data_IF_188076223515
#
_entry.id   IF_188076223515
#
_cell.length_a   1.000
_cell.length_b   1.000
_cell.length_c   1.000
_cell.angle_alpha   90.00
_cell.angle_beta   90.00
_cell.angle_gamma   90.00
#
_symmetry.space_group_name_H-M   'P 1'
#
loop_
_entity.id
_entity.type
_entity.pdbx_description
1 polymer ?
#
# COMPACT_ATOMS: atom_id res chain seq x y z
N UNK A 1 -17.13 -9.79 -14.68
CA UNK A 1 -15.65 -9.53 -15.29
C UNK A 1 -14.87 -9.41 -13.59
N UNK A 2 -13.95 -9.40 -13.53
CA UNK A 2 -12.86 -8.74 -12.36
C UNK A 2 -12.67 -7.32 -12.44
N UNK A 3 -13.12 -6.22 -11.34
CA UNK A 3 -13.20 -5.42 -11.02
C UNK A 3 -11.32 -4.11 -11.07
N UNK A 4 -11.52 -3.98 -11.99
CA UNK A 4 -9.88 -3.56 -12.39
C UNK A 4 -10.22 -2.15 -11.86
N UNK A 5 -9.40 -1.75 -10.98
CA UNK A 5 -8.66 0.51 -10.93
C UNK A 5 -7.69 0.14 -10.57
N UNK A 6 -7.45 1.51 -10.82
CA UNK A 6 -6.10 2.05 -10.47
C UNK A 6 -6.26 2.56 -8.98
N UNK A 7 -4.97 2.57 -8.01
CA UNK A 7 -4.81 3.20 -6.82
C UNK A 7 -3.54 3.82 -6.67
N UNK A 8 -2.96 4.71 -5.53
CA UNK A 8 -1.98 4.71 -4.83
C UNK A 8 -1.84 2.66 -4.27
N UNK A 9 -0.15 2.75 -3.96
CA UNK A 9 0.30 2.02 -3.49
C UNK A 9 1.42 2.90 -2.31
N UNK A 10 1.43 1.52 -1.19
CA UNK A 10 2.13 1.97 -0.14
C UNK A 10 3.05 0.91 0.08
N UNK A 11 4.16 0.38 -0.43
CA UNK A 11 4.94 -0.84 0.11
C UNK A 11 5.88 -0.10 1.84
N UNK A 12 5.17 -1.88 2.47
CA UNK A 12 5.43 -1.56 3.94
C UNK A 12 5.75 -3.32 4.54
N UNK A 13 6.85 -3.25 5.47
CA UNK A 13 7.45 -4.34 5.70
C UNK A 13 6.55 -5.47 6.79
N UNK A 14 5.06 -4.86 5.93
CA UNK A 14 4.25 -5.74 6.59
C UNK A 14 2.75 -6.39 5.99
N UNK A 15 2.53 -7.51 6.24
CA UNK A 15 0.89 -8.02 5.52
C UNK A 15 0.08 -7.02 6.42
N UNK A 16 -1.07 -6.55 5.61
CA UNK A 16 -2.36 -6.30 6.16
C UNK A 16 -3.41 -7.36 5.19
N UNK A 17 -4.36 -7.69 6.62
CA UNK A 17 -4.89 -8.43 6.40
C UNK A 17 -6.37 -7.44 6.03
N UNK A 18 -7.44 -8.35 5.55
CA UNK A 18 -8.70 -7.78 5.24
C UNK A 18 -9.83 -7.53 7.17
N UNK A 19 -10.15 -6.58 7.24
CA UNK A 19 -10.65 -6.46 8.41
C UNK A 19 -9.87 -6.10 9.72
N UNK A 20 -8.20 -6.20 9.52
CA UNK A 20 -6.96 -5.95 10.31
C UNK A 20 -7.23 -3.94 10.52
N UNK A 21 -6.72 -3.41 11.58
CA UNK A 21 -6.43 -2.06 11.83
C UNK A 21 -5.01 -1.72 11.57
N UNK A 22 -4.53 -0.68 10.90
CA UNK A 22 -3.61 -0.71 10.46
C UNK A 22 -3.44 0.97 10.86
N UNK A 23 -2.53 1.35 12.25
CA UNK A 23 -2.63 3.22 12.36
C UNK A 23 -1.10 2.89 11.59
N UNK A 24 -0.89 4.41 11.16
CA UNK A 24 0.41 4.70 10.14
C UNK A 24 0.49 6.59 10.87
N UNK A 25 1.90 6.49 10.80
CA UNK A 25 2.46 8.02 11.35
C UNK A 25 3.29 8.35 9.65
N UNK A 26 2.69 9.10 8.91
CA UNK A 26 3.63 9.62 7.79
C UNK A 26 3.83 10.76 8.11
N UNK A 27 5.44 10.68 7.35
CA UNK A 27 6.34 12.07 7.99
C UNK A 27 6.69 12.37 6.56
N UNK A 28 6.99 11.35 5.30
CA UNK A 28 7.61 11.31 3.89
C UNK A 28 6.58 12.36 3.16
N UNK A 29 6.95 13.37 2.78
CA UNK A 29 6.12 13.77 1.65
C UNK A 29 5.61 13.28 0.26
N UNK A 30 6.30 12.24 -0.13
CA UNK A 30 5.24 11.62 -1.22
C UNK A 30 4.31 10.93 -1.06
N UNK A 31 4.57 10.59 0.63
CA UNK A 31 2.95 9.67 1.02
C UNK A 31 2.22 10.64 1.71
N UNK A 32 3.19 11.80 2.09
CA UNK A 32 1.29 12.46 2.16
C UNK A 32 1.10 13.16 0.97
N UNK A 33 1.44 13.54 -0.01
CA UNK A 33 1.11 13.79 -1.29
C UNK A 33 -0.52 12.44 -1.81
N UNK A 34 0.05 11.33 -1.07
CA UNK A 34 -0.49 10.21 -1.80
C UNK A 34 -1.85 9.79 -0.83
N UNK A 35 -1.85 10.87 0.84
CA UNK A 35 -2.65 10.62 1.69
C UNK A 35 -3.43 11.44 1.37
N UNK A 36 -3.32 12.86 0.64
CA UNK A 36 -4.30 13.84 0.28
C UNK A 36 -4.76 13.30 -1.07
N UNK A 37 -4.17 12.80 -1.60
CA UNK A 37 -4.91 12.10 -2.57
C UNK A 37 -5.73 11.50 -2.47
N UNK A 38 -5.76 10.72 -1.73
CA UNK A 38 -6.45 9.62 -1.34
C UNK A 38 -8.13 10.36 -0.59
N UNK A 39 -7.50 11.30 0.59
CA UNK A 39 -8.78 11.83 0.87
C UNK A 39 -9.58 12.82 -0.18
N UNK A 40 -9.38 12.88 -0.83
CA UNK A 40 -10.37 13.44 -2.06
C UNK A 40 -10.91 12.55 -2.60
N UNK A 41 -10.19 11.74 -2.83
CA UNK A 41 -10.86 10.16 -3.74
C UNK A 41 -12.08 9.47 -2.77
N UNK A 42 -11.93 8.30 -3.09
CA UNK A 42 -12.29 6.81 -2.52
C UNK A 42 -11.44 6.59 -1.09
N UNK A 43 -10.88 7.23 -0.84
CA UNK A 43 -10.27 7.52 1.04
C UNK A 43 -9.38 5.85 0.82
N UNK A 44 -9.28 5.44 -0.37
CA UNK A 44 -7.86 4.09 -0.27
C UNK A 44 -6.72 4.11 -0.86
N UNK A 45 -5.78 3.11 -0.44
CA UNK A 45 -4.94 2.71 -0.93
C UNK A 45 -4.45 1.40 -0.89
N UNK A 46 -3.49 0.75 -1.65
CA UNK A 46 -2.75 -0.74 -1.47
C UNK A 46 -1.78 -0.45 -0.76
N UNK A 47 -2.26 -1.76 0.29
CA UNK A 47 -0.76 -1.72 1.23
C UNK A 47 -0.27 -3.35 0.23
N UNK A 48 1.29 -3.17 0.32
CA UNK A 48 1.85 -4.41 -0.06
C UNK A 48 2.99 -4.62 0.47
N UNK A 49 3.46 -6.01 0.90
CA UNK A 49 4.89 -6.40 1.25
C UNK A 49 6.13 -5.61 0.28
N UNK A 50 6.93 -4.81 0.99
CA UNK A 50 7.90 -4.80 0.02
C UNK A 50 9.08 -5.85 -0.19
N UNK A 51 9.59 -5.44 -1.45
CA UNK A 51 10.37 -6.37 -1.69
C UNK A 51 11.88 -5.84 -1.95
N UNK A 52 12.42 -6.03 -0.64
CA UNK A 52 13.91 -5.17 -1.33
C UNK A 52 14.99 -6.15 -2.50
N UNK A 53 14.57 -6.89 -2.78
CA UNK A 53 15.26 -7.69 -4.02
C UNK A 53 14.61 -6.95 -5.68
N UNK A 54 13.53 -6.40 -5.59
CA UNK A 54 13.15 -5.37 -6.72
C UNK A 54 12.70 -3.80 -6.53
N UNK A 55 13.01 -3.24 -7.54
CA UNK A 55 12.93 -1.62 -7.78
C UNK A 55 12.25 -0.70 -8.66
N UNK A 56 11.33 -0.39 -8.68
CA UNK A 56 10.63 0.87 -9.06
C UNK A 56 11.58 2.24 -9.50
N UNK A 57 12.00 2.58 -10.56
CA UNK A 57 12.28 4.03 -10.31
C UNK A 57 13.17 4.39 -9.52
N UNK A 58 14.32 3.15 -9.00
CA UNK A 58 15.10 2.91 -7.70
C UNK A 58 14.21 3.12 -6.27
N UNK A 59 13.14 2.98 -6.38
CA UNK A 59 12.07 2.77 -5.11
C UNK A 59 11.91 1.58 -4.73
N UNK A 60 11.97 1.04 -3.90
CA UNK A 60 11.46 -1.00 -3.83
C UNK A 60 9.92 -0.86 -3.81
N UNK A 61 10.40 -2.13 -4.62
CA UNK A 61 9.13 -2.27 -5.45
C UNK A 61 7.73 -3.13 -4.41
N UNK A 62 6.85 -3.05 -4.45
CA UNK A 62 5.74 -4.18 -3.92
C UNK A 62 5.64 -5.27 -4.18
N UNK A 63 5.54 -6.50 -3.95
CA UNK A 63 4.98 -7.81 -4.27
C UNK A 63 3.78 -7.44 -4.91
N UNK A 64 3.37 -8.39 -5.86
CA UNK A 64 2.15 -8.46 -6.81
C UNK A 64 0.88 -8.84 -6.24
N UNK A 65 0.74 -9.11 -5.04
CA UNK A 65 -0.42 -9.40 -3.83
C UNK A 65 -0.50 -8.17 -2.31
N UNK A 66 -1.70 -7.61 -2.38
CA UNK A 66 -1.99 -6.68 -1.81
C UNK A 66 -3.27 -6.42 -0.86
N UNK A 67 -3.44 -5.59 -0.19
CA UNK A 67 -5.26 -5.30 0.71
C UNK A 67 -5.22 -4.03 0.51
N UNK A 68 -6.14 -3.99 -0.15
CA UNK A 68 -6.66 -2.18 -0.05
C UNK A 68 -6.62 -1.80 1.78
N UNK A 69 -5.92 -0.75 1.88
CA UNK A 69 -6.66 -0.05 3.35
C UNK A 69 -7.22 1.23 2.74
N UNK A 70 -8.77 1.30 3.79
CA UNK A 70 -9.28 2.33 3.87
C UNK A 70 -8.91 3.39 4.36
N UNK A 71 -9.00 4.43 5.07
CA UNK A 71 -8.48 5.59 5.73
C UNK A 71 -9.73 5.54 6.41
N UNK A 72 -10.25 5.16 7.42
CA UNK A 72 -11.26 5.50 8.43
C UNK A 72 -10.84 7.43 9.69
N UNK A 73 -9.74 7.55 9.73
CA UNK A 73 -9.73 8.66 10.98
C UNK A 73 -7.94 9.45 10.24
N UNK A 74 -7.76 10.56 10.38
CA UNK A 74 -6.69 11.22 9.49
C UNK A 74 -6.32 12.24 10.62
N UNK A 75 -5.74 12.58 11.45
CA UNK A 75 -5.02 13.66 12.18
C UNK A 75 -3.78 14.42 11.98
N UNK A 76 -3.99 15.26 11.98
CA UNK A 76 -2.77 16.26 12.03
C UNK A 76 -1.92 16.01 13.36
N UNK A 77 -0.71 15.55 13.78
CA UNK A 77 0.14 15.11 15.35
C UNK A 77 0.36 16.63 15.73
N UNK A 78 1.10 17.36 15.01
CA UNK A 78 1.86 18.70 15.21
C UNK A 78 1.27 19.33 13.75
N UNK A 79 0.78 20.84 14.23
CA UNK A 79 0.55 21.46 12.83
C UNK A 79 1.83 22.26 12.77
N UNK A 80 2.82 21.98 13.48
CA UNK A 80 4.37 22.49 13.35
C UNK A 80 5.08 21.44 12.42
N UNK A 81 4.98 20.26 12.69
CA UNK A 81 6.01 19.14 12.19
C UNK A 81 5.39 18.68 11.05
N UNK A 82 3.96 18.65 10.25
CA UNK A 82 3.27 18.32 9.41
C UNK A 82 3.64 16.89 9.33
N UNK A 83 3.24 15.59 10.39
CA UNK A 83 3.27 14.64 10.76
C UNK A 83 1.74 14.11 10.51
N UNK A 84 1.39 13.85 10.11
CA UNK A 84 -0.25 13.19 9.72
C UNK A 84 0.20 11.73 10.36
N UNK A 85 -1.00 11.15 11.48
CA UNK A 85 -1.49 10.10 11.97
C UNK A 85 -2.60 9.62 11.30
N UNK A 86 -2.76 8.26 10.39
CA UNK A 86 -3.56 8.12 9.99
C UNK A 86 -4.29 6.61 10.30
N UNK A 87 -5.75 6.50 10.97
CA UNK A 87 -5.75 5.14 10.66
C UNK A 87 -6.58 4.37 9.70
N UNK A 88 -6.26 3.22 9.67
CA UNK A 88 -6.71 2.29 8.39
C UNK A 88 -7.31 1.21 8.69
N UNK A 89 -8.50 0.23 8.08
CA UNK A 89 -8.54 -0.87 7.94
C UNK A 89 -8.42 -1.41 7.00
N UNK A 90 -8.08 -2.70 6.57
CA UNK A 90 -8.06 -3.49 5.24
C UNK A 90 -9.85 -4.25 4.98
N UNK A 91 -9.87 -4.22 3.68
CA UNK A 91 -10.81 -4.32 3.10
C UNK A 91 -10.31 -5.77 2.13
N UNK A 92 -10.58 -5.10 0.35
CA UNK A 92 -10.42 -6.30 -0.17
C UNK A 92 -9.03 -6.62 -0.55
N UNK A 93 -8.83 -7.81 -0.84
CA UNK A 93 -7.51 -8.00 -1.59
C UNK A 93 -7.15 -7.59 -3.04
N UNK A 94 -6.22 -7.60 -3.42
CA UNK A 94 -6.07 -7.51 -5.03
C UNK A 94 -5.03 -8.12 -5.76
N UNK A 95 -4.61 -7.84 -6.88
CA UNK A 95 -3.25 -8.31 -7.83
C UNK A 95 -3.40 -6.84 -8.25
N UNK A 96 -1.77 -6.68 -8.78
CA UNK A 96 -1.00 -5.64 -9.45
C UNK A 96 -1.05 -6.33 -10.59
N UNK A 97 -1.70 -5.69 -11.32
CA UNK A 97 -1.77 -6.00 -12.77
C UNK A 97 -0.62 -5.02 -13.77
N UNK A 98 -0.76 -3.74 -13.54
CA UNK A 98 0.82 -3.08 -13.53
C UNK A 98 1.24 -2.17 -12.73
N UNK A 99 2.52 -1.49 -12.96
CA UNK A 99 2.95 -0.40 -11.65
C UNK A 99 3.41 0.33 -13.17
N UNK A 100 2.91 1.46 -12.11
CA UNK A 100 2.85 2.97 -12.64
C UNK A 100 4.10 3.84 -11.78
N UNK A 101 5.31 3.82 -12.30
CA UNK A 101 5.95 4.58 -11.83
C UNK A 101 5.78 5.57 -11.07
N UNK A 102 6.51 6.27 -10.00
CA UNK A 102 6.44 7.76 -9.09
C UNK A 102 6.87 8.48 -10.19
N UNK A 103 6.80 10.09 -10.41
CA UNK A 103 6.91 11.10 -11.33
C UNK A 103 8.85 11.42 -11.77
N UNK A 104 9.55 10.51 -10.40
CA UNK A 104 10.76 10.78 -10.50
C UNK A 104 11.27 9.70 -9.63
N UNK A 105 13.24 9.36 -10.08
CA UNK A 105 13.79 8.36 -9.30
C UNK A 105 13.96 8.65 -8.07
N UNK A 106 14.15 7.40 -7.12
CA UNK A 106 14.84 7.64 -5.72
C UNK A 106 16.18 8.37 -6.00
N UNK A 107 16.54 10.33 -5.20
CA UNK A 107 17.73 10.58 -4.97
C UNK A 107 19.02 9.48 -4.32
N UNK A 108 19.93 9.69 -4.91
CA UNK A 108 21.25 8.97 -4.22
C UNK A 108 21.70 9.53 -2.86
N UNK A 109 21.51 8.67 -2.20
CA UNK A 109 22.17 9.14 -0.85
C UNK A 109 20.40 9.95 0.13
N UNK A 110 19.72 9.08 -0.48
CA UNK A 110 17.94 9.65 0.31
C UNK A 110 17.82 9.10 1.60
N UNK A 111 17.93 9.71 2.75
CA UNK A 111 17.36 9.04 4.61
C UNK A 111 16.42 9.94 4.28
N UNK A 112 15.18 8.92 4.56
CA UNK A 112 13.67 9.52 4.66
C UNK A 112 13.59 10.16 5.92
N UNK A 113 14.36 9.77 6.98
CA UNK A 113 14.42 10.45 8.40
C UNK A 113 15.12 11.59 8.68
N UNK A 114 15.43 12.05 7.42
CA UNK A 114 16.91 13.29 7.71
C UNK A 114 16.15 14.45 6.84
N UNK A 115 15.91 15.81 7.63
CA UNK A 115 15.72 17.24 7.11
C UNK A 115 16.09 17.43 5.29
N UNK A 116 17.49 17.24 5.12
CA UNK A 116 17.94 16.91 4.22
C UNK A 116 17.45 15.91 2.91
N UNK A 117 17.23 14.97 3.48
CA UNK A 117 16.16 13.85 2.08
C UNK A 117 14.67 14.25 1.80
N UNK A 118 14.36 14.72 3.02
CA UNK A 118 12.62 15.57 2.76
C UNK A 118 13.07 16.68 2.23
N UNK A 119 13.64 17.74 2.36
CA UNK A 119 14.14 18.61 1.26
C UNK A 119 14.35 18.32 0.09
N UNK A 120 14.88 17.43 -0.14
CA UNK A 120 15.82 16.78 -1.72
C UNK A 120 14.63 16.45 -2.37
N UNK A 121 12.94 15.78 -1.80
CA UNK A 121 12.14 15.66 -2.35
C UNK A 121 11.10 16.52 -3.09
N UNK A 122 11.23 17.35 -1.88
CA UNK A 122 10.15 18.57 -2.80
C UNK A 122 10.76 19.43 -3.46
N UNK A 123 12.12 20.17 -3.54
CA UNK A 123 12.87 20.43 -4.20
C UNK A 123 12.84 19.50 -5.73
N UNK A 124 13.10 18.19 -5.98
CA UNK A 124 12.83 17.20 -7.23
C UNK A 124 11.38 17.23 -7.79
N UNK A 125 10.51 17.58 -6.37
CA UNK A 125 9.18 17.91 -7.15
C UNK A 125 8.89 18.88 -7.84
N UNK A 126 9.44 20.15 -7.30
CA UNK A 126 8.90 21.43 -8.21
C UNK A 126 9.97 21.25 -9.29
N UNK A 127 11.33 20.72 -9.48
CA UNK A 127 11.77 20.68 -10.77
C UNK A 127 11.10 19.72 -11.23
N UNK A 128 10.39 19.00 -11.82
CA UNK A 128 10.17 17.62 -12.21
C UNK A 128 8.28 18.15 -12.98
N UNK A 129 7.82 19.20 -12.09
CA UNK A 129 6.20 19.72 -12.42
C UNK A 129 5.55 19.17 -11.58
N UNK A 130 5.03 20.33 -10.98
CA UNK A 130 3.56 19.96 -10.06
C UNK A 130 2.91 19.16 -10.14
N UNK A 131 2.89 18.43 -10.96
CA UNK A 131 1.66 17.54 -11.84
C UNK A 131 1.69 16.29 -11.39
N UNK A 132 3.03 15.56 -11.40
CA UNK A 132 3.06 14.05 -11.27
C UNK A 132 3.12 13.64 -9.58
N UNK A 133 2.71 12.44 -9.85
CA UNK A 133 2.75 11.42 -8.55
C UNK A 133 4.25 11.53 -8.00
N UNK A 134 4.03 11.04 -6.54
CA UNK A 134 5.87 11.19 -5.75
C UNK A 134 5.70 9.58 -5.25
N UNK A 135 4.39 8.62 -5.54
CA UNK A 135 4.60 7.62 -5.02
C UNK A 135 3.99 6.84 -5.91
N UNK A 136 3.67 5.32 -5.78
CA UNK A 136 3.81 4.26 -6.64
C UNK A 136 2.42 4.34 -6.88
N UNK A 137 1.91 3.90 -8.32
CA UNK A 137 0.86 4.08 -8.57
C UNK A 137 0.71 2.52 -8.92
N UNK A 138 -0.64 1.65 -8.97
CA UNK A 138 -0.96 0.40 -9.78
C UNK A 138 -2.42 0.41 -9.97
N UNK A 139 -2.49 -0.12 -11.48
CA UNK A 139 -3.82 -0.77 -11.84
C UNK A 139 -3.51 -2.37 -11.44
N UNK A 140 -4.55 -2.68 -10.26
CA UNK A 140 -5.35 -3.58 -9.68
C UNK A 140 -6.16 -4.24 -9.82
N UNK A 141 -6.50 -5.39 -9.92
CA UNK A 141 -7.29 -6.37 -10.10
C UNK A 141 -7.81 -6.76 -8.80
N UNK A 142 -9.79 -6.65 -8.58
CA UNK A 142 -9.69 -7.18 -7.12
C UNK A 142 -10.11 -8.90 -7.01
N UNK A 143 -8.83 -9.20 -5.78
CA UNK A 143 -9.68 -10.51 -5.45
C UNK A 143 -10.76 -10.65 -5.16
N UNK A 144 -11.51 -11.14 -5.12
CA UNK A 144 -13.16 -11.60 -4.90
C UNK A 144 -12.70 -12.70 -3.22
N UNK A 145 -13.53 -12.22 -2.22
CA UNK A 145 -13.86 -13.01 -1.34
C UNK A 145 -13.96 -14.27 -0.90
N UNK A 146 -13.66 -15.28 -0.71
CA UNK A 146 -13.87 -16.54 -0.48
C UNK A 146 -15.34 -16.61 -0.18
N UNK A 147 -16.06 -15.84 -1.13
CA UNK A 147 -18.16 -16.26 -0.85
C UNK A 147 -18.97 -17.61 -1.17
N UNK A 148 -17.47 -18.29 -1.90
CA UNK A 148 -18.31 -19.73 -2.34
C UNK A 148 -18.39 -20.47 -1.23
N UNK A 149 -19.61 -21.15 -0.93
CA UNK A 149 -19.91 -22.12 0.00
C UNK A 149 -19.00 -23.35 -0.53
N UNK A 150 -18.14 -23.74 0.30
CA UNK A 150 -17.41 -25.23 -0.01
C UNK A 150 -18.20 -26.50 0.23
N UNK A 151 -18.24 -27.34 -0.57
CA UNK A 151 -19.34 -28.77 -0.38
C UNK A 151 -18.89 -29.41 0.59
N UNK A 152 -19.70 -30.01 1.13
CA UNK A 152 -19.56 -30.88 2.51
C UNK A 152 -18.21 -32.15 2.42
N UNK A 153 -18.26 -32.47 0.78
CA UNK A 153 -17.18 -33.39 0.43
C UNK A 153 -16.22 -32.67 0.61
N UNK A 154 -15.72 -30.81 0.03
CA UNK A 154 -14.40 -30.74 0.14
C UNK A 154 -13.84 -30.04 1.47
N UNK A 155 -15.05 -29.64 2.29
CA UNK A 155 -14.73 -29.51 3.81
C UNK A 155 -14.42 -30.55 4.35
N UNK A 156 -14.94 -32.37 4.38
CA UNK A 156 -14.10 -32.86 4.93
C UNK A 156 -12.75 -33.91 4.13
N UNK A 157 -12.48 -33.37 3.47
CA UNK A 157 -11.14 -33.24 2.68
C UNK A 157 -10.40 -32.85 3.14
N UNK A 158 -10.40 -31.17 3.43
CA UNK A 158 -9.59 -29.81 4.05
C UNK A 158 -9.25 -30.89 5.46
N UNK A 159 -10.73 -30.78 6.57
CA UNK A 159 -10.79 -31.68 7.93
C UNK A 159 -9.78 -32.92 7.87
N UNK A 160 -9.78 -33.60 6.77
CA UNK A 160 -9.18 -34.92 7.14
C UNK A 160 -7.32 -34.90 7.04
N UNK A 161 -7.45 -33.07 6.33
CA UNK A 161 -5.77 -33.14 6.04
C UNK A 161 -4.91 -32.59 6.76
N UNK A 162 -6.46 -31.76 7.41
CA UNK A 162 -5.40 -31.02 8.82
C UNK A 162 -5.94 -32.06 9.83
N UNK A 163 -6.04 -33.14 9.97
CA UNK A 163 -6.05 -34.24 11.20
C UNK A 163 -4.92 -34.96 10.95
N UNK A 164 -4.25 -35.39 9.13
CA UNK A 164 -3.05 -35.77 9.31
C UNK A 164 -1.46 -34.90 9.63
N UNK A 165 -2.19 -33.68 9.85
CA UNK A 165 -0.67 -32.59 9.85
C UNK A 165 -0.54 -32.73 11.42
N UNK A 166 -1.28 -33.17 12.67
CA UNK A 166 -1.27 -32.80 13.81
C UNK A 166 -1.44 -34.22 14.61
N UNK A 167 -1.24 -35.57 13.36
CA UNK A 167 -0.20 -36.80 14.21
C UNK A 167 1.21 -36.76 14.47
N UNK A 168 1.76 -36.50 15.29
CA UNK A 168 3.31 -36.25 15.59
C UNK A 168 3.13 -36.82 16.96
#
# INVERSE_FOLDING_TARGET
MPKTKTIPIFPLDLVLFPNQELPLKIFEPRYKQMVDDCMISEKEFGVCLSNSNMSVSNWEAPYNIGTIAKIIDCKDIDSTSGHLHINTKGHNRFRIIRIIPPCFEQPVDYDPFSINGIQKIESVHEESGVSGKMYIQAEVELINDIEESISLKEWNYLVDLWKKRYLF
#
